data_IF_205828048158
#
_entry.id   IF_205828048158
#
_cell.length_a   1.000
_cell.length_b   1.000
_cell.length_c   1.000
_cell.angle_alpha   90.00
_cell.angle_beta   90.00
_cell.angle_gamma   90.00
#
_symmetry.space_group_name_H-M   'P 1'
#
loop_
_entity.id
_entity.type
_entity.pdbx_description
1 polymer ?
#
# COMPACT_ATOMS: atom_id res chain seq x y z
N UNK A 1 5.61 23.43 -3.31
CA UNK A 1 6.30 22.19 -4.49
C UNK A 1 4.67 21.56 -5.12
N UNK A 2 4.35 22.07 -6.38
CA UNK A 2 3.40 22.03 -6.84
C UNK A 2 2.77 20.44 -7.18
N UNK A 3 1.41 20.27 -6.42
CA UNK A 3 0.45 19.27 -7.00
C UNK A 3 -0.40 18.84 -8.08
N UNK A 4 0.64 19.38 -9.16
CA UNK A 4 0.25 19.39 -11.04
C UNK A 4 0.48 18.23 -11.29
N UNK A 5 0.63 17.00 -11.21
CA UNK A 5 1.27 15.87 -11.47
C UNK A 5 0.60 14.85 -11.73
N UNK A 6 -0.69 14.73 -10.86
CA UNK A 6 -1.54 13.96 -10.31
C UNK A 6 -3.37 13.32 -11.32
N UNK A 7 -3.14 14.81 -12.13
CA UNK A 7 -4.41 15.36 -12.47
C UNK A 7 -4.21 14.51 -14.06
N UNK A 8 -2.86 14.11 -14.32
CA UNK A 8 -2.60 13.58 -16.04
C UNK A 8 -2.69 12.40 -16.24
N UNK A 9 -2.44 11.70 -15.07
CA UNK A 9 -2.28 10.20 -14.34
C UNK A 9 -3.70 9.60 -14.95
N UNK A 10 -4.89 10.53 -14.11
CA UNK A 10 -6.02 9.95 -13.96
C UNK A 10 -7.09 9.81 -15.21
N UNK A 11 -6.34 10.42 -16.05
CA UNK A 11 -7.38 10.55 -17.35
C UNK A 11 -7.52 9.14 -18.30
N UNK A 12 -7.04 8.11 -18.32
CA UNK A 12 -6.33 6.86 -18.73
C UNK A 12 -6.97 5.88 -17.79
N UNK A 13 -7.31 5.80 -16.89
CA UNK A 13 -7.74 4.61 -16.25
C UNK A 13 -9.30 4.46 -15.21
N UNK A 14 -9.88 4.52 -16.80
CA UNK A 14 -11.52 4.55 -16.80
C UNK A 14 -11.91 2.82 -17.05
N UNK A 15 -10.95 1.87 -15.95
CA UNK A 15 -10.88 0.33 -16.54
C UNK A 15 -10.66 -0.58 -14.94
N UNK A 16 -10.99 0.12 -14.34
CA UNK A 16 -11.01 -0.54 -12.87
C UNK A 16 -11.80 -0.21 -11.78
N UNK A 17 -12.21 -1.25 -11.45
CA UNK A 17 -13.77 -1.17 -10.77
C UNK A 17 -13.19 -0.49 -9.23
N UNK A 18 -13.32 0.73 -8.86
CA UNK A 18 -13.52 1.65 -7.82
C UNK A 18 -14.86 1.65 -8.02
N UNK A 19 -15.65 1.71 -6.73
CA UNK A 19 -17.01 2.28 -6.46
C UNK A 19 -17.10 3.58 -6.35
N UNK A 20 -15.72 4.26 -5.70
CA UNK A 20 -15.89 5.78 -5.58
C UNK A 20 -15.55 6.23 -7.35
N UNK A 21 -16.21 7.48 -7.43
CA UNK A 21 -16.42 8.85 -8.11
C UNK A 21 -14.81 9.27 -8.37
N UNK A 22 -14.41 9.87 -9.17
CA UNK A 22 -12.61 10.29 -8.76
C UNK A 22 -12.77 11.19 -7.82
N UNK A 23 -13.62 12.21 -7.63
CA UNK A 23 -13.62 13.14 -6.49
C UNK A 23 -13.60 12.47 -4.94
N UNK A 24 -14.34 11.54 -4.94
CA UNK A 24 -14.43 11.08 -3.89
C UNK A 24 -13.09 9.93 -3.31
N UNK A 25 -12.71 9.38 -4.31
CA UNK A 25 -11.30 8.96 -4.06
C UNK A 25 -10.35 9.80 -3.97
N UNK A 26 -10.11 11.07 -4.38
CA UNK A 26 -9.40 12.11 -4.13
C UNK A 26 -9.24 12.53 -2.49
N UNK A 27 -10.21 12.64 -2.55
CA UNK A 27 -10.60 12.86 -0.67
C UNK A 27 -10.50 12.13 0.27
N UNK A 28 -10.83 10.65 -0.70
CA UNK A 28 -10.35 9.57 0.63
C UNK A 28 -8.95 9.42 0.42
N UNK A 29 -7.70 9.58 -0.19
CA UNK A 29 -6.73 9.22 -0.90
C UNK A 29 -6.04 10.36 -0.20
N UNK A 30 -6.45 11.90 0.12
CA UNK A 30 -6.10 12.59 0.62
C UNK A 30 -5.81 12.55 2.38
N UNK A 31 -7.09 11.91 2.41
CA UNK A 31 -7.62 11.28 4.62
C UNK A 31 -6.15 10.25 4.61
N UNK A 32 -6.35 9.32 3.87
CA UNK A 32 -4.93 8.31 4.57
C UNK A 32 -3.59 8.59 3.93
N UNK A 33 -3.36 9.69 3.00
CA UNK A 33 -2.02 10.52 3.56
C UNK A 33 -1.90 10.96 4.73
N UNK A 34 -2.69 11.78 4.93
CA UNK A 34 -2.95 12.96 6.44
C UNK A 34 -2.54 11.65 7.66
N UNK A 35 -3.28 10.05 7.40
CA UNK A 35 -3.41 9.42 8.59
C UNK A 35 -1.68 9.05 8.20
N UNK A 36 -1.19 8.85 7.16
CA UNK A 36 0.26 8.35 7.15
C UNK A 36 0.68 9.38 7.81
N UNK A 37 1.32 10.19 7.72
CA UNK A 37 1.74 11.36 8.30
C UNK A 37 1.65 11.67 9.71
N UNK A 38 0.28 11.34 10.34
CA UNK A 38 0.01 11.14 11.42
C UNK A 38 0.24 10.27 12.20
N UNK A 39 0.71 8.94 11.37
CA UNK A 39 1.59 7.57 11.93
C UNK A 39 0.41 6.96 12.43
N UNK A 40 -1.29 7.12 11.91
CA UNK A 40 -2.24 6.14 12.26
C UNK A 40 -2.36 5.43 11.55
N UNK A 41 -3.29 4.21 11.85
CA UNK A 41 -3.20 2.65 11.36
C UNK A 41 -3.75 2.99 9.75
N UNK A 42 -3.53 2.33 8.88
CA UNK A 42 -3.77 2.50 7.18
C UNK A 42 -4.66 1.33 7.58
N UNK A 43 -5.75 1.10 6.55
CA UNK A 43 -6.92 -0.09 6.46
C UNK A 43 -6.16 -0.94 5.09
N UNK A 44 -6.16 -2.19 5.71
CA UNK A 44 -5.47 -3.15 4.46
C UNK A 44 -5.63 -3.50 3.13
N UNK A 45 -5.22 -3.56 2.30
CA UNK A 45 -5.35 -3.25 0.66
C UNK A 45 -6.98 -4.33 0.56
N UNK A 46 -7.21 -5.54 1.57
CA UNK A 46 -8.34 -6.25 1.69
C UNK A 46 -9.74 -5.37 1.83
N UNK A 47 -10.02 -4.46 2.94
CA UNK A 47 -10.80 -3.49 3.23
C UNK A 47 -10.70 -2.22 2.33
N UNK A 48 -9.54 -1.48 1.78
CA UNK A 48 -9.64 -0.51 0.96
C UNK A 48 -10.43 -1.16 -0.33
N UNK A 49 -10.31 -2.07 -0.60
CA UNK A 49 -10.27 -2.67 -2.00
C UNK A 49 -11.39 -3.79 -1.99
N UNK A 50 -11.89 -4.18 -0.88
CA UNK A 50 -13.15 -5.45 -0.46
C UNK A 50 -13.28 -6.03 -1.57
N UNK A 51 -13.33 -6.19 -3.38
CA UNK A 51 -13.42 -6.38 -4.23
C UNK A 51 -12.40 -6.97 -4.89
N UNK A 52 -11.30 -6.50 -4.87
CA UNK A 52 -10.16 -6.90 -5.42
C UNK A 52 -9.25 -8.16 -4.21
N UNK A 53 -8.99 -9.08 -5.14
CA UNK A 53 -8.00 -9.80 -4.96
C UNK A 53 -6.15 -9.56 -4.96
N UNK A 54 -5.31 -10.24 -4.22
CA UNK A 54 -4.42 -10.32 -4.06
C UNK A 54 -3.24 -9.55 -5.84
N UNK A 55 -3.87 -11.04 -6.27
CA UNK A 55 -3.40 -11.16 -7.58
C UNK A 55 -3.57 -10.30 -8.38
N UNK A 56 -4.52 -9.79 -8.20
CA UNK A 56 -5.42 -8.42 -9.38
C UNK A 56 -4.22 -7.50 -9.96
N UNK A 57 -4.45 -7.59 -11.07
CA UNK A 57 -3.12 -6.79 -11.98
C UNK A 57 -3.25 -5.22 -11.87
N UNK A 58 -4.59 -5.49 -11.94
CA UNK A 58 -5.05 -3.57 -11.44
C UNK A 58 -4.48 -3.11 -10.22
N UNK A 59 -3.65 -3.96 -9.01
CA UNK A 59 -2.68 -2.96 -8.29
C UNK A 59 -1.52 -2.58 -9.27
N UNK A 60 -1.40 -2.43 -10.46
CA UNK A 60 0.20 -1.97 -11.29
C UNK A 60 -0.30 -0.78 -11.94
N UNK A 61 -1.85 -0.01 -11.85
CA UNK A 61 -2.77 0.66 -12.51
C UNK A 61 -3.31 1.45 -11.69
N UNK A 62 -3.22 3.23 -12.42
CA UNK A 62 -4.08 3.75 -11.94
C UNK A 62 -4.72 4.51 -10.50
N UNK A 63 -5.68 4.20 -9.31
CA UNK A 63 -5.61 5.09 -8.64
C UNK A 63 -5.56 3.82 -7.35
N UNK A 64 -5.50 2.49 -7.56
CA UNK A 64 -4.58 1.32 -6.86
C UNK A 64 -3.47 0.87 -6.47
N UNK A 65 -2.45 1.63 -8.00
CA UNK A 65 -1.14 2.02 -7.54
C UNK A 65 -0.45 3.13 -6.84
N UNK A 66 -1.32 4.45 -7.26
CA UNK A 66 -0.86 5.54 -6.54
C UNK A 66 -1.24 5.32 -4.83
N UNK A 67 -2.15 4.38 -4.81
CA UNK A 67 -2.97 4.63 -3.07
C UNK A 67 -1.26 3.46 -2.56
N UNK A 68 -1.44 1.84 -3.20
CA UNK A 68 -0.26 0.96 -2.75
C UNK A 68 0.88 1.85 -2.24
N UNK A 69 1.28 2.65 -3.25
CA UNK A 69 2.75 3.24 -3.92
C UNK A 69 3.09 4.75 -2.41
N UNK A 70 2.29 5.21 -2.57
CA UNK A 70 1.93 6.74 -1.63
C UNK A 70 1.40 6.42 -0.35
N UNK A 71 0.25 5.55 0.14
CA UNK A 71 0.34 5.43 1.56
C UNK A 71 0.07 4.35 1.84
N UNK A 72 -0.03 2.69 1.40
CA UNK A 72 -0.33 1.42 2.30
C UNK A 72 1.21 1.01 2.18
N UNK A 73 2.35 0.99 1.12
CA UNK A 73 3.81 0.65 1.24
C UNK A 73 4.63 1.49 2.20
N UNK A 74 4.55 2.63 2.18
CA UNK A 74 5.20 3.36 3.41
C UNK A 74 4.59 3.11 4.91
N UNK A 75 3.56 2.42 5.09
CA UNK A 75 3.14 2.25 6.12
C UNK A 75 3.79 1.20 6.45
N UNK A 76 3.45 0.27 5.55
CA UNK A 76 3.68 -1.41 6.12
C UNK A 76 5.15 -1.72 6.19
N UNK A 77 5.98 -0.91 5.31
CA UNK A 77 7.68 -0.90 5.71
C UNK A 77 7.80 -0.34 7.05
N UNK A 78 6.88 -0.11 7.31
CA UNK A 78 7.97 0.77 9.29
C UNK A 78 7.02 -0.02 9.86
N UNK A 79 6.31 -1.06 10.13
CA UNK A 79 5.59 -2.39 10.85
C UNK A 79 6.88 -3.28 10.67
N UNK A 80 7.59 -3.79 12.07
CA UNK A 80 8.36 -4.56 11.84
C UNK A 80 7.07 -6.08 11.92
N UNK A 81 7.74 -7.31 12.19
CA UNK A 81 7.18 -8.21 11.60
C UNK A 81 6.41 -9.10 12.64
N UNK A 82 6.41 -8.57 14.31
CA UNK A 82 5.52 -8.71 15.15
C UNK A 82 4.41 -7.94 14.65
N UNK A 83 4.64 -6.66 14.68
CA UNK A 83 3.79 -5.90 14.20
C UNK A 83 2.58 -6.02 13.21
N UNK A 84 3.23 -6.84 11.76
CA UNK A 84 2.62 -7.03 10.83
C UNK A 84 1.91 -8.25 11.10
N UNK A 85 2.29 -9.41 11.73
CA UNK A 85 1.63 -10.54 12.35
C UNK A 85 0.13 -9.90 13.17
N UNK A 86 0.43 -9.34 14.08
CA UNK A 86 -0.71 -8.34 15.20
C UNK A 86 -1.60 -8.05 13.73
N UNK A 87 -0.70 -7.25 13.39
CA UNK A 87 -2.16 -6.03 12.11
C UNK A 87 -2.86 -7.01 10.98
N UNK A 88 -2.23 -8.33 10.71
CA UNK A 88 -2.56 -9.02 9.85
C UNK A 88 -4.16 -9.68 10.86
N UNK A 89 -3.92 -10.40 11.43
CA UNK A 89 -4.92 -11.10 12.82
C UNK A 89 -6.33 -10.08 13.23
N UNK A 90 -5.59 -8.66 13.56
CA UNK A 90 -6.22 -8.19 13.87
C UNK A 90 -7.63 -7.41 12.77
N UNK A 91 -7.24 -7.40 11.11
CA UNK A 91 -7.73 -7.11 10.80
C UNK A 91 -8.57 -8.65 9.79
N UNK A 92 -8.14 -10.03 10.30
CA UNK A 92 -9.00 -11.07 10.04
C UNK A 92 -8.69 -11.11 8.35
N UNK A 93 -7.43 -10.96 7.85
CA UNK A 93 -6.77 -11.21 6.73
C UNK A 93 -7.29 -12.48 5.96
N UNK A 94 -8.14 -12.97 5.20
CA UNK A 94 -8.32 -14.06 4.70
C UNK A 94 -6.52 -14.58 4.01
N UNK A 95 -6.98 -16.68 4.07
CA UNK A 95 -5.58 -16.85 4.24
C UNK A 95 -4.75 -16.54 2.87
N UNK A 96 -5.93 -15.80 1.84
CA UNK A 96 -4.88 -15.51 0.54
C UNK A 96 -3.69 -14.26 0.95
N UNK A 97 -4.63 -13.23 1.32
CA UNK A 97 -4.21 -11.80 1.39
C UNK A 97 -3.04 -11.95 2.54
N UNK A 98 -2.88 -12.86 3.46
CA UNK A 98 -1.81 -13.19 4.82
C UNK A 98 -0.82 -13.68 4.11
N UNK A 99 -0.78 -14.77 2.82
CA UNK A 99 0.55 -15.04 2.02
C UNK A 99 0.97 -13.98 2.02
N UNK A 100 0.03 -12.96 0.65
CA UNK A 100 0.91 -11.85 0.16
C UNK A 100 1.07 -10.52 1.27
N UNK A 101 0.49 -10.56 1.84
CA UNK A 101 1.29 -9.38 3.01
C UNK A 101 2.65 -10.12 3.98
N UNK A 102 2.30 -11.14 4.44
CA UNK A 102 3.18 -12.04 5.32
C UNK A 102 4.54 -12.72 4.36
N UNK A 103 3.65 -13.42 3.63
CA UNK A 103 5.22 -14.73 2.97
C UNK A 103 6.13 -13.61 2.19
N UNK A 104 7.13 -14.01 2.05
CA UNK A 104 8.31 -13.00 0.98
C UNK A 104 8.36 -13.30 -0.24
N UNK A 105 7.63 -12.33 -0.61
CA UNK A 105 6.77 -11.96 -1.92
C UNK A 105 6.85 -10.99 -2.18
N UNK A 106 5.67 -10.54 -3.54
CA UNK A 106 5.95 -9.72 -4.37
C UNK A 106 5.98 -8.26 -3.40
N UNK A 107 4.94 -8.31 -2.17
CA UNK A 107 4.76 -7.06 -1.34
C UNK A 107 5.92 -7.16 -0.41
N UNK A 108 6.78 -7.65 -0.10
CA UNK A 108 7.03 -7.83 1.45
C UNK A 108 8.63 -8.23 1.29
N UNK A 109 9.34 -7.65 0.16
CA UNK A 109 10.93 -7.66 0.14
C UNK A 109 10.97 -6.88 1.16
N UNK A 110 11.67 -7.17 2.31
CA UNK A 110 11.90 -6.17 3.00
C UNK A 110 13.49 -5.13 2.68
N UNK A 111 13.53 -4.21 3.08
CA UNK A 111 14.84 -3.51 2.85
C UNK A 111 15.49 -4.05 3.60
N UNK A 112 16.49 -4.93 2.86
CA UNK A 112 17.97 -5.21 3.55
C UNK A 112 18.47 -4.53 5.00
N UNK A 113 17.67 -4.97 6.26
CA UNK A 113 18.52 -4.71 7.58
C UNK A 113 19.69 -4.47 7.51
N UNK A 114 20.83 -3.34 7.49
CA UNK A 114 22.43 -3.55 7.40
C UNK A 114 22.62 -3.20 5.78
N UNK A 115 23.21 -2.37 5.56
CA UNK A 115 24.17 -2.26 4.47
C UNK A 115 24.94 -0.87 5.25
N UNK A 116 25.04 -1.09 6.67
CA UNK A 116 26.33 -0.69 7.44
C UNK A 116 26.95 -1.32 8.06
N UNK A 117 28.03 -1.71 7.58
CA UNK A 117 29.16 -2.68 7.98
C UNK A 117 29.58 -3.73 7.29
N UNK A 118 30.74 -3.87 6.19
CA UNK A 118 30.98 -4.30 5.72
C UNK A 118 31.75 -3.89 4.23
N UNK A 119 32.39 -3.31 3.73
CA UNK A 119 34.46 -3.68 4.09
C UNK A 119 34.78 -3.01 3.15
N UNK A 120 36.17 -2.45 4.32
CA UNK A 120 37.55 -2.09 3.30
C UNK A 120 38.08 -2.13 4.34
N UNK A 121 39.12 -3.13 5.11
CA UNK A 121 40.17 -3.34 5.53
C UNK A 121 40.86 -4.40 5.10
N UNK A 122 41.53 -4.23 3.95
CA UNK A 122 42.71 -5.05 3.12
C UNK A 122 43.12 -4.82 2.25
#
# INVERSE_FOLDING_TARGET
>A
MKIQNLQYLIQWCLWGRTTREESEWLEWFTAQQQALEARAEIEPPCVAYPEQEPWWGGWRQGYSEAWLHEVWFPFWKKLGLKERMAYVEKWQASPEWREYLIAPGYWSKPVPADQSNEEEDA
#
